data_IF_638477660489
#
_entry.id   IF_638477660489
#
_cell.length_a   1.000
_cell.length_b   1.000
_cell.length_c   1.000
_cell.angle_alpha   90.00
_cell.angle_beta   90.00
_cell.angle_gamma   90.00
#
_symmetry.space_group_name_H-M   'P 1'
#
loop_
_entity.id
_entity.type
_entity.pdbx_description
1 polymer ?
#
# COMPACT_ATOMS: atom_id res chain seq x y z
N UNK A 1 25.77 19.45 -12.08
CA UNK A 1 24.29 19.05 -11.67
C UNK A 1 24.57 18.23 -10.08
N UNK A 2 25.41 18.70 -8.98
CA UNK A 2 25.35 18.37 -7.47
C UNK A 2 24.78 19.49 -6.69
N UNK A 3 25.18 20.57 -7.30
CA UNK A 3 24.83 21.85 -6.62
C UNK A 3 23.17 21.85 -5.68
N UNK A 4 22.23 21.29 -6.05
CA UNK A 4 20.86 21.13 -5.45
C UNK A 4 20.56 20.35 -4.57
N UNK A 5 22.00 18.82 -4.85
CA UNK A 5 21.67 18.08 -3.54
C UNK A 5 22.76 18.68 -2.81
N UNK A 6 23.97 19.39 -2.82
CA UNK A 6 24.76 19.88 -1.85
C UNK A 6 24.63 21.50 -1.97
N UNK A 7 23.24 21.87 -1.57
CA UNK A 7 23.22 23.04 -0.90
C UNK A 7 22.93 22.60 1.13
N UNK A 8 24.85 22.58 1.18
CA UNK A 8 25.02 22.42 2.53
C UNK A 8 24.70 21.08 3.33
N UNK A 9 23.98 19.87 2.76
CA UNK A 9 24.03 18.61 3.28
C UNK A 9 22.54 18.61 3.66
N UNK A 10 21.70 19.31 3.63
CA UNK A 10 19.79 19.81 4.01
C UNK A 10 19.46 18.55 2.97
N UNK A 11 19.76 18.71 1.87
CA UNK A 11 18.60 17.63 1.20
C UNK A 11 18.53 15.92 1.89
N UNK A 12 19.61 15.72 2.59
CA UNK A 12 19.37 14.70 3.53
C UNK A 12 18.43 14.36 4.62
N UNK A 13 18.27 15.78 5.15
CA UNK A 13 17.60 15.88 6.31
C UNK A 13 16.27 15.88 5.72
N UNK A 14 15.85 16.46 4.53
CA UNK A 14 14.53 16.60 3.71
C UNK A 14 13.68 15.67 2.98
N UNK A 15 14.91 14.61 2.18
CA UNK A 15 13.92 13.63 1.78
C UNK A 15 13.38 11.98 2.90
N UNK A 16 14.08 12.33 3.95
CA UNK A 16 13.23 11.31 4.47
C UNK A 16 11.83 11.56 5.11
N UNK A 17 11.63 12.91 5.16
CA UNK A 17 10.04 13.57 5.44
C UNK A 17 9.06 13.13 4.30
N UNK A 18 9.91 13.89 3.39
CA UNK A 18 8.94 13.54 1.45
C UNK A 18 8.77 11.82 1.41
N UNK A 19 9.86 11.03 2.11
CA UNK A 19 9.58 9.25 2.22
C UNK A 19 8.43 8.83 2.53
N UNK A 20 9.02 9.37 4.04
CA UNK A 20 7.93 9.01 4.84
C UNK A 20 6.44 9.81 4.22
N UNK A 21 5.92 10.73 3.88
CA UNK A 21 4.66 10.88 3.19
C UNK A 21 4.57 10.34 2.37
N UNK A 22 5.35 9.81 1.44
CA UNK A 22 4.94 9.26 -0.04
C UNK A 22 4.41 7.80 0.82
N UNK A 23 5.04 7.04 1.86
CA UNK A 23 5.13 5.82 1.95
C UNK A 23 3.36 6.08 2.89
N UNK A 24 3.11 6.98 3.62
CA UNK A 24 1.90 7.04 4.40
C UNK A 24 0.93 7.20 3.05
N UNK A 25 1.01 7.92 2.06
CA UNK A 25 0.06 8.31 0.73
C UNK A 25 -0.06 6.73 0.02
N UNK A 26 0.95 6.00 -0.42
CA UNK A 26 1.24 4.85 -0.71
C UNK A 26 0.38 3.83 0.31
N UNK A 27 0.67 3.72 1.35
CA UNK A 27 0.02 2.48 2.18
C UNK A 27 -1.62 3.25 2.55
N UNK A 28 -1.78 4.41 2.47
CA UNK A 28 -3.29 4.82 2.83
C UNK A 28 -4.18 3.91 0.83
N UNK A 29 -3.17 4.81 0.19
CA UNK A 29 -4.10 4.13 -1.38
C UNK A 29 -4.15 2.34 -1.57
N UNK A 30 -2.79 1.81 -0.90
CA UNK A 30 -2.57 0.05 -1.03
C UNK A 30 -3.59 -0.59 -0.27
N UNK A 31 -4.03 0.27 1.27
CA UNK A 31 -5.11 -0.03 2.19
C UNK A 31 -6.40 -0.99 1.71
N UNK A 32 -7.14 -0.33 0.51
CA UNK A 32 -8.52 -0.59 -0.11
C UNK A 32 -8.50 -1.54 -1.11
N UNK A 33 -7.18 -1.58 -1.89
CA UNK A 33 -6.77 -2.79 -2.89
C UNK A 33 -6.47 -3.74 -1.97
N UNK A 34 -5.81 -4.04 -1.17
CA UNK A 34 -5.33 -5.07 -0.21
C UNK A 34 -6.79 -5.62 0.78
N UNK A 35 -8.03 -5.07 0.56
CA UNK A 35 -8.90 -5.27 1.70
C UNK A 35 -10.04 -5.97 0.38
N UNK A 36 -10.33 -5.09 -1.06
CA UNK A 36 -10.33 -5.77 -2.13
C UNK A 36 -10.13 -7.34 -2.26
N UNK A 37 -9.11 -7.68 -2.18
CA UNK A 37 -8.53 -8.37 -2.35
C UNK A 37 -8.74 -9.68 -1.56
N UNK A 38 -8.80 -9.61 -0.27
CA UNK A 38 -9.04 -10.19 0.61
C UNK A 38 -11.13 -10.56 0.49
N UNK A 39 -11.86 -9.49 0.73
CA UNK A 39 -13.18 -9.35 0.58
C UNK A 39 -13.67 -10.83 -0.31
N UNK A 40 -13.15 -10.45 -1.56
CA UNK A 40 -13.29 -11.41 -3.12
C UNK A 40 -12.62 -13.18 -2.61
N UNK A 41 -11.68 -13.01 -1.92
CA UNK A 41 -11.63 -14.30 -1.48
C UNK A 41 -11.96 -15.54 -0.26
N UNK A 42 -12.52 -14.38 0.58
CA UNK A 42 -14.20 -14.92 1.69
C UNK A 42 -15.13 -15.14 0.51
N UNK A 43 -15.19 -14.10 -0.21
CA UNK A 43 -16.76 -14.72 -0.81
C UNK A 43 -16.31 -16.10 -1.79
N UNK A 44 -15.86 -16.15 -2.15
CA UNK A 44 -15.13 -17.37 -3.38
C UNK A 44 -15.29 -18.37 -1.66
N UNK A 45 -14.38 -18.40 -1.01
CA UNK A 45 -14.54 -19.31 0.01
C UNK A 45 -15.85 -19.90 0.71
N UNK A 46 -17.28 -18.68 0.94
CA UNK A 46 -18.46 -19.00 1.51
C UNK A 46 -19.16 -20.07 0.25
N UNK A 47 -18.68 -19.59 -1.31
CA UNK A 47 -19.31 -20.35 -1.86
C UNK A 47 -19.15 -21.58 -2.31
N UNK A 48 -17.92 -22.07 -2.09
CA UNK A 48 -17.28 -23.66 -1.94
C UNK A 48 -18.16 -24.35 -1.49
N UNK A 49 -18.23 -23.72 0.02
CA UNK A 49 -19.09 -24.20 1.36
C UNK A 49 -20.64 -24.74 0.85
N UNK A 50 -21.45 -23.60 0.47
CA UNK A 50 -22.80 -23.75 0.28
C UNK A 50 -22.76 -24.75 -1.07
N UNK A 51 -21.94 -24.51 -2.10
CA UNK A 51 -22.11 -25.74 -3.16
C UNK A 51 -21.50 -26.97 -2.64
N UNK A 52 -20.91 -27.55 -1.99
CA UNK A 52 -21.04 -28.80 -1.35
C UNK A 52 -22.25 -29.21 -0.40
N UNK A 53 -22.51 -28.06 0.31
CA UNK A 53 -23.70 -28.67 1.32
C UNK A 53 -25.15 -28.91 0.64
N UNK A 54 -25.14 -28.21 -0.59
CA UNK A 54 -26.44 -28.47 -1.63
C UNK A 54 -27.10 -29.48 -2.23
N UNK A 55 -25.28 -30.32 -1.88
CA UNK A 55 -25.55 -31.66 -3.22
C UNK A 55 -25.00 -33.01 -2.16
#
# INVERSE_FOLDING_TARGET
MSEFLDMGGYAMYVWPSYGLAFVILVANWVSPLLQRRRVLTDIARKLRREKREQK
#
